data_IF_805919639150
#
_entry.id   IF_805919639150
#
_cell.length_a   1.000
_cell.length_b   1.000
_cell.length_c   1.000
_cell.angle_alpha   90.00
_cell.angle_beta   90.00
_cell.angle_gamma   90.00
#
_symmetry.space_group_name_H-M   'P 1'
#
loop_
_entity.id
_entity.type
_entity.pdbx_description
1 polymer ?
#
# COMPACT_ATOMS: atom_id res chain seq x y z
N UNK A 1 7.62 5.01 18.40
CA UNK A 1 8.65 5.08 17.34
C UNK A 1 7.96 5.23 15.55
N UNK A 2 8.11 6.17 15.37
CA UNK A 2 7.51 6.31 14.02
C UNK A 2 7.63 5.32 12.56
N UNK A 3 6.93 4.65 11.78
CA UNK A 3 7.09 3.24 11.13
C UNK A 3 6.62 3.94 9.95
N UNK A 4 6.75 3.33 8.73
CA UNK A 4 6.61 3.90 7.30
C UNK A 4 5.77 2.26 7.23
N UNK A 5 4.76 2.84 6.52
CA UNK A 5 3.78 1.74 5.28
C UNK A 5 5.00 1.31 3.97
N UNK A 6 4.95 -0.10 4.68
CA UNK A 6 5.51 -0.74 3.53
C UNK A 6 4.96 -0.25 1.71
N UNK A 7 3.87 -0.16 1.77
CA UNK A 7 3.16 0.19 0.44
C UNK A 7 3.39 1.83 0.19
N UNK A 8 3.80 2.47 0.99
CA UNK A 8 4.37 3.54 0.74
C UNK A 8 5.83 3.98 1.01
N UNK A 9 6.45 2.94 0.58
CA UNK A 9 7.92 3.31 0.96
C UNK A 9 8.70 3.59 -0.39
N UNK A 10 8.23 3.48 -1.88
CA UNK A 10 8.55 4.34 -2.64
C UNK A 10 8.66 5.66 -2.82
N UNK A 11 7.60 6.11 -1.82
CA UNK A 11 7.43 7.57 -2.06
C UNK A 11 8.80 8.37 -1.16
N UNK A 12 9.38 7.45 -0.39
CA UNK A 12 10.67 7.89 0.38
C UNK A 12 11.68 7.91 -0.60
N UNK A 13 12.08 7.13 -1.68
CA UNK A 13 12.87 6.70 -2.51
C UNK A 13 13.04 7.30 -3.60
N UNK A 14 12.45 7.99 -3.54
CA UNK A 14 12.28 9.29 -4.83
C UNK A 14 12.99 10.68 -4.84
N UNK A 15 14.38 10.35 -5.67
CA UNK A 15 15.60 11.38 -5.48
C UNK A 15 15.00 12.82 -6.17
N UNK A 16 15.52 13.64 -5.49
CA UNK A 16 15.65 15.40 -6.23
C UNK A 16 15.82 15.51 -7.19
N UNK A 17 15.69 16.52 -7.57
CA UNK A 17 15.90 17.31 -9.58
C UNK A 17 17.22 17.09 -9.10
N UNK A 18 17.51 17.94 -8.48
CA UNK A 18 19.08 18.44 -8.21
C UNK A 18 20.04 17.58 -7.55
N UNK A 19 21.26 17.38 -7.30
CA UNK A 19 22.50 16.61 -6.62
C UNK A 19 22.64 17.44 -4.64
N UNK A 20 21.94 18.74 -5.27
CA UNK A 20 21.75 19.32 -3.55
C UNK A 20 20.33 18.66 -2.63
N UNK A 21 19.54 18.41 -3.35
CA UNK A 21 18.52 17.48 -3.10
C UNK A 21 18.42 16.00 -2.77
N UNK A 22 18.50 15.65 -1.40
CA UNK A 22 18.21 14.58 -0.61
C UNK A 22 17.10 13.56 -1.28
N UNK A 23 15.91 14.22 -1.22
CA UNK A 23 14.77 13.73 -1.32
C UNK A 23 13.73 14.70 -2.38
N UNK A 24 13.32 14.17 -3.12
CA UNK A 24 12.35 14.05 -4.03
C UNK A 24 11.19 15.14 -3.20
N UNK A 25 9.88 16.39 -3.80
CA UNK A 25 9.09 16.68 -3.44
C UNK A 25 8.18 15.39 -2.89
N UNK A 26 8.05 14.43 -3.66
CA UNK A 26 7.01 13.54 -2.81
C UNK A 26 7.20 12.79 -1.97
N UNK A 27 8.70 12.44 -1.68
CA UNK A 27 9.25 12.22 -0.81
C UNK A 27 9.07 13.19 0.52
N UNK A 28 9.52 14.16 0.34
CA UNK A 28 9.04 16.05 0.88
C UNK A 28 7.57 15.42 1.82
N UNK A 29 6.83 15.60 0.95
CA UNK A 29 5.44 15.95 1.50
C UNK A 29 5.00 14.55 1.88
N UNK A 30 5.48 13.51 1.50
CA UNK A 30 5.02 12.15 2.17
C UNK A 30 5.81 12.53 3.81
N UNK A 31 6.75 12.51 4.01
CA UNK A 31 7.56 12.94 5.35
C UNK A 31 6.70 13.70 6.10
N UNK A 32 6.17 15.03 5.30
CA UNK A 32 5.44 15.42 6.77
C UNK A 32 4.18 15.40 6.55
N UNK A 33 3.51 14.60 5.84
CA UNK A 33 2.49 13.64 6.21
C UNK A 33 2.04 12.54 7.17
N UNK A 34 3.77 12.42 7.15
CA UNK A 34 4.15 11.05 8.30
C UNK A 34 4.07 11.99 9.44
N UNK A 35 4.83 12.99 9.83
CA UNK A 35 5.11 13.58 10.89
C UNK A 35 3.91 14.16 11.53
N UNK A 36 3.27 14.37 10.86
CA UNK A 36 1.82 15.52 11.08
C UNK A 36 0.77 14.11 11.86
N UNK A 37 0.98 13.04 11.19
CA UNK A 37 0.15 11.95 11.46
C UNK A 37 0.97 11.47 13.27
N UNK A 38 2.24 11.28 13.15
CA UNK A 38 2.36 10.53 14.54
C UNK A 38 2.79 11.87 15.65
N UNK A 39 2.86 13.00 15.42
CA UNK A 39 3.27 14.51 16.28
C UNK A 39 1.75 14.84 16.81
N UNK A 40 0.68 14.99 15.46
CA UNK A 40 -0.56 15.69 16.17
C UNK A 40 -1.41 14.70 15.96
N UNK A 41 -1.59 13.56 16.01
CA UNK A 41 -2.40 12.36 15.47
C UNK A 41 -3.54 12.76 14.71
N UNK A 42 -3.12 13.54 13.44
CA UNK A 42 -4.51 13.78 12.47
C UNK A 42 -4.17 13.27 11.06
N UNK A 43 -4.60 12.96 10.93
CA UNK A 43 -5.37 12.04 9.35
C UNK A 43 -5.78 12.54 7.81
N UNK A 44 -5.71 12.65 7.19
CA UNK A 44 -6.21 13.07 6.09
C UNK A 44 -7.54 12.03 5.96
N UNK A 45 -8.49 12.71 5.42
CA UNK A 45 -10.08 12.13 4.83
C UNK A 45 -9.56 11.88 3.35
N UNK A 46 -9.11 10.34 3.41
CA UNK A 46 -9.22 9.82 1.84
C UNK A 46 -10.50 8.71 1.73
N UNK A 47 -11.71 9.26 1.36
CA UNK A 47 -12.78 8.47 1.51
C UNK A 47 -13.19 9.25 -0.31
N UNK A 48 -12.87 8.19 -0.81
CA UNK A 48 -13.43 8.28 -2.46
C UNK A 48 -13.43 7.00 -2.41
N UNK A 49 -14.40 7.06 -4.01
CA UNK A 49 -15.04 5.97 -4.50
C UNK A 49 -14.24 4.76 -5.06
N UNK A 50 -12.89 5.57 -5.57
CA UNK A 50 -11.86 4.48 -5.76
C UNK A 50 -11.41 3.40 -4.43
N UNK A 51 -11.47 3.97 -3.47
CA UNK A 51 -11.15 2.87 -2.25
C UNK A 51 -12.18 1.88 -2.18
N UNK A 52 -13.26 2.30 -2.21
CA UNK A 52 -14.50 1.47 -2.17
C UNK A 52 -14.59 0.35 -2.79
N UNK A 53 -14.09 0.64 -4.41
CA UNK A 53 -14.25 0.30 -5.50
C UNK A 53 -13.25 -1.04 -5.29
N UNK A 54 -12.01 -0.29 -4.76
CA UNK A 54 -10.69 -1.27 -4.76
C UNK A 54 -11.41 -2.37 -3.13
N UNK A 55 -11.82 -2.05 -2.50
CA UNK A 55 -12.45 -2.56 -1.47
C UNK A 55 -12.93 -3.87 -1.27
N UNK A 56 -14.17 -3.30 -2.14
CA UNK A 56 -15.33 -4.68 -2.70
C UNK A 56 -15.02 -5.31 -3.59
N UNK A 57 -14.05 -4.95 -4.59
CA UNK A 57 -12.79 -6.29 -5.73
C UNK A 57 -12.36 -7.33 -5.35
N UNK A 58 -11.69 -6.75 -3.71
CA UNK A 58 -10.48 -7.46 -3.26
C UNK A 58 -11.14 -9.05 -3.55
N UNK A 59 -11.98 -8.90 -2.79
CA UNK A 59 -12.76 -10.59 -2.32
C UNK A 59 -13.01 -11.11 -3.72
N UNK A 60 -13.96 -10.67 -4.35
CA UNK A 60 -14.06 -11.01 -5.83
C UNK A 60 -12.77 -11.79 -6.38
N UNK A 61 -11.38 -11.12 -6.45
CA UNK A 61 -10.44 -11.11 -6.70
C UNK A 61 -9.85 -12.35 -5.96
N UNK A 62 -9.50 -12.50 -4.82
CA UNK A 62 -9.09 -13.67 -3.97
C UNK A 62 -10.37 -14.75 -4.51
N UNK A 63 -11.13 -14.98 -4.89
CA UNK A 63 -11.80 -15.85 -5.06
C UNK A 63 -11.53 -16.03 -6.52
N UNK A 64 -11.71 -15.50 -7.55
CA UNK A 64 -11.30 -16.07 -8.94
C UNK A 64 -9.60 -16.47 -8.69
N UNK A 65 -8.67 -15.72 -7.78
CA UNK A 65 -7.50 -16.59 -8.03
C UNK A 65 -7.16 -17.99 -7.22
N UNK A 66 -8.38 -18.09 -6.22
CA UNK A 66 -8.63 -19.33 -5.77
C UNK A 66 -9.07 -20.38 -6.84
N UNK A 67 -9.72 -19.96 -7.77
CA UNK A 67 -10.69 -21.06 -8.45
C UNK A 67 -9.74 -21.55 -9.97
N UNK A 68 -8.76 -20.37 -10.07
CA UNK A 68 -7.77 -20.43 -10.97
C UNK A 68 -6.81 -21.38 -10.87
N UNK A 69 -6.54 -21.28 -9.50
CA UNK A 69 -5.01 -22.09 -9.10
C UNK A 69 -5.29 -23.39 -8.07
N UNK A 70 -6.50 -23.18 -8.37
CA UNK A 70 -7.45 -24.49 -7.59
C UNK A 70 -6.85 -24.87 -6.25
N UNK A 71 -6.51 -23.32 -5.60
CA UNK A 71 -6.16 -23.18 -4.13
C UNK A 71 -6.90 -22.33 -3.47
N UNK A 72 -7.30 -23.12 -2.54
CA UNK A 72 -8.07 -22.32 -1.09
C UNK A 72 -7.83 -20.70 -0.88
N UNK A 73 -7.57 -19.64 -1.33
CA UNK A 73 -6.58 -18.41 -0.52
C UNK A 73 -7.58 -17.72 0.32
N UNK A 74 -6.84 -17.22 1.74
CA UNK A 74 -8.10 -16.46 2.42
C UNK A 74 -7.15 -14.92 2.18
N UNK A 75 -8.32 -14.16 2.74
CA UNK A 75 -7.56 -12.53 3.42
C UNK A 75 -6.81 -12.74 4.25
N UNK A 76 -5.38 -12.74 4.54
CA UNK A 76 -4.64 -11.76 5.40
C UNK A 76 -4.88 -10.63 6.07
N UNK A 77 -5.23 -11.07 7.26
CA UNK A 77 -5.36 -9.96 8.10
C UNK A 77 -4.21 -9.32 9.52
N UNK A 78 -3.30 -10.46 9.69
CA UNK A 78 -1.95 -10.03 10.31
C UNK A 78 -0.78 -9.21 9.21
N UNK A 79 -0.49 -8.26 10.55
CA UNK A 79 0.07 -6.69 10.34
C UNK A 79 1.79 -7.59 10.72
N UNK A 80 2.40 -7.28 10.05
CA UNK A 80 4.21 -7.53 9.85
C UNK A 80 4.99 -6.39 10.05
N UNK A 81 5.55 -6.01 11.22
CA UNK A 81 6.34 -4.92 11.08
C UNK A 81 7.97 -5.31 11.77
N UNK A 82 8.67 -4.24 11.70
CA UNK A 82 10.29 -4.16 11.83
C UNK A 82 10.17 -3.13 12.38
N UNK A 83 11.26 -2.37 12.87
CA UNK A 83 11.78 -1.22 13.60
C UNK A 83 11.50 -0.01 12.67
N UNK A 84 11.45 -0.06 11.41
CA UNK A 84 11.44 0.63 9.95
C UNK A 84 10.19 0.88 9.62
N UNK A 85 9.49 -0.42 8.85
CA UNK A 85 7.99 -0.66 8.25
C UNK A 85 7.27 -0.92 8.85
N UNK A 86 6.04 -1.17 8.16
CA UNK A 86 5.02 -2.00 8.42
C UNK A 86 4.26 -2.34 7.43
N UNK A 87 3.43 -3.13 8.05
CA UNK A 87 2.32 -3.74 6.24
C UNK A 87 1.82 -4.83 6.72
N UNK A 88 0.59 -5.29 5.87
CA UNK A 88 -0.55 -6.27 6.31
C UNK A 88 -0.47 -6.91 4.49
N UNK A 89 -0.12 -8.09 4.66
CA UNK A 89 -0.14 -8.64 3.29
C UNK A 89 -1.81 -8.71 3.04
N UNK A 90 -1.58 -8.70 1.08
CA UNK A 90 -3.06 -9.75 0.89
C UNK A 90 -3.64 -10.98 1.31
N UNK A 91 -2.30 -11.69 0.82
CA UNK A 91 -2.52 -13.03 0.89
C UNK A 91 -1.29 -13.63 1.04
N UNK A 92 -1.01 -14.82 2.12
CA UNK A 92 0.25 -15.23 2.64
C UNK A 92 0.05 -16.52 2.51
N UNK A 93 0.81 -17.18 1.67
CA UNK A 93 0.98 -18.88 1.68
C UNK A 93 2.11 -19.15 2.52
N UNK A 94 2.30 -21.11 2.14
CA UNK A 94 3.47 -21.48 2.61
C UNK A 94 4.65 -21.23 2.03
N UNK A 95 4.21 -20.60 0.54
CA UNK A 95 5.51 -20.42 -0.39
C UNK A 95 5.58 -19.17 -0.62
N UNK A 96 4.25 -18.05 -0.87
CA UNK A 96 4.29 -16.80 -1.34
C UNK A 96 3.39 -15.69 -0.54
N UNK A 97 3.73 -14.48 -1.03
CA UNK A 97 3.07 -13.73 -0.49
C UNK A 97 2.69 -12.96 -1.57
N UNK A 98 1.22 -12.50 -1.60
CA UNK A 98 0.25 -11.87 -2.91
C UNK A 98 -0.03 -10.53 -2.82
N UNK A 99 -0.27 -10.08 -3.27
CA UNK A 99 -0.62 -8.81 -3.38
C UNK A 99 -1.68 -8.87 -4.64
N UNK A 100 -2.96 -8.13 -4.38
CA UNK A 100 -3.84 -7.88 -4.84
C UNK A 100 -3.95 -6.00 -5.56
N UNK A 101 -3.97 -5.95 -7.03
CA UNK A 101 -4.20 -5.00 -7.08
C UNK A 101 -5.54 -4.72 -8.26
N UNK A 102 -6.23 -3.83 -7.42
CA UNK A 102 -7.67 -3.93 -8.54
C UNK A 102 -7.91 -2.20 -8.88
N UNK A 103 -7.51 -2.11 -9.90
CA UNK A 103 -7.64 -0.74 -10.97
C UNK A 103 -8.67 0.02 -10.85
N UNK A 104 -8.99 1.25 -10.74
CA UNK A 104 -10.22 1.56 -10.90
C UNK A 104 -10.97 1.73 -12.53
N UNK A 105 -9.81 1.87 -13.53
CA UNK A 105 -10.58 2.13 -14.96
C UNK A 105 -9.45 1.03 -15.86
N UNK A 106 -9.53 1.18 -17.22
CA UNK A 106 -8.36 0.48 -18.22
C UNK A 106 -7.29 0.91 -18.07
N UNK A 107 -6.98 2.40 -17.89
CA UNK A 107 -6.13 3.35 -17.86
C UNK A 107 -5.21 3.53 -16.72
N UNK A 108 -6.01 3.39 -15.80
CA UNK A 108 -5.09 2.93 -14.14
C UNK A 108 -4.88 1.65 -14.36
N UNK A 109 -5.22 0.40 -14.91
CA UNK A 109 -4.60 -0.62 -15.01
C UNK A 109 -3.37 -0.88 -15.80
N UNK A 110 -3.10 0.04 -16.76
CA UNK A 110 -1.72 0.35 -17.88
C UNK A 110 -1.11 1.31 -17.36
N UNK A 111 -1.09 2.17 -16.44
CA UNK A 111 -0.43 2.64 -15.63
C UNK A 111 0.91 2.61 -14.88
#
# INVERSE_FOLDING_TARGET
>A
MLKFRASSIANIMQSGRSKSDLFGKTAQKYLTECFIQHKYGRYKDITSKYFEKGHEMEEDAISMLSVFDKTFYFKNEENFSNEFITGTPDIITDSAVIDIKCPFDIFTFYD
#
